data_IF_853551511482
#
_entry.id   IF_853551511482
#
_cell.length_a   1.000
_cell.length_b   1.000
_cell.length_c   1.000
_cell.angle_alpha   90.00
_cell.angle_beta   90.00
_cell.angle_gamma   90.00
#
_symmetry.space_group_name_H-M   'P 1'
#
loop_
_entity.id
_entity.type
_entity.pdbx_description
1 polymer ?
#
# COMPACT_ATOMS: atom_id res chain seq x y z
N UNK A 1 -2.56 -12.58 23.11
CA UNK A 1 -3.09 -14.07 22.45
C UNK A 1 -3.45 -13.76 21.06
N UNK A 2 -4.04 -13.07 20.59
CA UNK A 2 -4.59 -12.42 19.21
C UNK A 2 -3.47 -12.88 17.93
N UNK A 3 -2.21 -13.00 18.33
CA UNK A 3 -1.42 -12.76 16.78
C UNK A 3 -0.64 -13.97 16.19
N UNK A 4 -0.84 -15.11 16.90
CA UNK A 4 -0.11 -16.53 17.12
C UNK A 4 -1.15 -17.26 15.99
N UNK A 5 -2.75 -17.23 15.98
CA UNK A 5 -3.77 -17.88 15.49
C UNK A 5 -3.83 -17.04 14.24
N UNK A 6 -3.42 -15.80 13.33
CA UNK A 6 -3.61 -15.65 11.90
C UNK A 6 -2.30 -16.31 10.97
N UNK A 7 -1.03 -16.50 11.67
CA UNK A 7 -0.56 -17.28 11.49
C UNK A 7 -0.33 -18.70 10.74
N UNK A 8 -1.21 -19.46 11.69
CA UNK A 8 -1.41 -20.89 11.44
C UNK A 8 -2.19 -21.04 10.38
N UNK A 9 -3.31 -20.42 10.48
CA UNK A 9 -4.93 -20.73 10.32
C UNK A 9 -5.49 -20.75 8.78
N UNK A 10 -4.36 -20.11 7.93
CA UNK A 10 -5.11 -20.53 6.39
C UNK A 10 -4.61 -21.96 5.53
N UNK A 11 -6.35 -22.19 5.82
CA UNK A 11 -5.96 -23.57 4.58
C UNK A 11 -6.05 -23.27 3.16
N UNK A 12 -4.70 -23.85 3.52
CA UNK A 12 -4.11 -23.78 1.55
C UNK A 12 -4.93 -24.64 1.19
N UNK A 13 -6.06 -25.55 1.12
CA UNK A 13 -7.12 -25.69 0.85
C UNK A 13 -8.33 -25.06 -0.15
N UNK A 14 -8.51 -23.72 0.31
CA UNK A 14 -9.46 -22.58 0.25
C UNK A 14 -8.39 -22.03 -1.33
N UNK A 15 -7.52 -21.81 -1.48
CA UNK A 15 -6.21 -21.11 -1.99
C UNK A 15 -5.93 -22.14 -3.25
N UNK A 16 -6.28 -23.07 -2.88
CA UNK A 16 -5.88 -24.33 -4.24
C UNK A 16 -7.49 -24.10 -5.16
N UNK A 17 -7.32 -23.22 -6.50
CA UNK A 17 -8.63 -22.89 -7.17
C UNK A 17 -7.94 -23.99 -7.94
N UNK A 18 -9.36 -25.02 -8.38
CA UNK A 18 -9.64 -25.76 -9.38
C UNK A 18 -9.80 -24.90 -10.22
N UNK A 19 -9.41 -24.27 -11.30
CA UNK A 19 -9.10 -23.34 -12.78
C UNK A 19 -8.97 -24.39 -13.49
N UNK A 20 -9.86 -24.35 -14.91
CA UNK A 20 -9.11 -24.17 -16.04
C UNK A 20 -8.28 -23.79 -16.83
N UNK A 21 -7.29 -24.16 -17.68
CA UNK A 21 -5.95 -23.63 -18.07
C UNK A 21 -6.47 -22.32 -18.61
N UNK A 22 -7.46 -22.57 -19.25
CA UNK A 22 -7.98 -20.67 -20.11
C UNK A 22 -8.39 -19.72 -18.81
N UNK A 23 -9.09 -19.69 -17.61
CA UNK A 23 -8.90 -19.23 -16.59
C UNK A 23 -7.83 -18.92 -16.32
N UNK A 24 -6.88 -19.80 -16.16
CA UNK A 24 -5.53 -18.86 -15.17
C UNK A 24 -4.91 -18.05 -16.50
N UNK A 25 -4.64 -18.51 -17.68
CA UNK A 25 -4.61 -17.66 -18.53
C UNK A 25 -4.85 -16.81 -18.58
N UNK A 26 -6.40 -16.24 -18.55
CA UNK A 26 -6.80 -14.68 -18.18
C UNK A 26 -6.12 -13.65 -16.73
N UNK A 27 -5.40 -14.84 -16.04
CA UNK A 27 -4.94 -13.85 -14.85
C UNK A 27 -3.08 -13.21 -15.13
N UNK A 28 -3.06 -14.40 -16.21
CA UNK A 28 -1.16 -14.17 -16.19
C UNK A 28 -0.89 -13.03 -16.47
N UNK A 29 0.02 -12.37 -15.54
CA UNK A 29 0.70 -11.07 -16.07
C UNK A 29 2.23 -11.05 -15.51
N UNK A 30 2.64 -10.29 -15.51
CA UNK A 30 4.56 -9.89 -14.81
C UNK A 30 4.62 -9.84 -13.35
N UNK A 31 3.32 -8.81 -13.09
CA UNK A 31 3.57 -8.13 -11.82
C UNK A 31 1.93 -7.64 -11.43
N UNK A 32 1.42 -8.16 -10.15
CA UNK A 32 -0.09 -7.22 -9.72
C UNK A 32 0.34 -6.64 -8.36
N UNK A 33 -0.97 -6.04 -8.44
CA UNK A 33 -1.31 -4.98 -6.80
C UNK A 33 -2.70 -5.69 -6.89
N UNK A 34 -3.11 -6.10 -5.86
CA UNK A 34 -4.37 -6.25 -5.32
C UNK A 34 -4.57 -5.33 -3.49
N UNK A 35 -5.39 -4.74 -3.85
CA UNK A 35 -5.64 -3.86 -2.92
C UNK A 35 -6.19 -2.20 -3.57
N UNK A 36 -6.21 -1.39 -2.35
CA UNK A 36 -6.76 -0.04 -2.58
C UNK A 36 -5.71 0.85 -3.48
N UNK A 37 -5.50 1.67 -3.74
CA UNK A 37 -4.67 3.34 -3.92
C UNK A 37 -4.37 4.02 -3.01
N UNK A 38 -5.30 4.24 -1.33
CA UNK A 38 -5.30 4.76 -0.92
C UNK A 38 -5.65 6.25 -1.50
N UNK A 39 -6.47 6.45 -2.40
CA UNK A 39 -6.58 7.74 -3.25
C UNK A 39 -7.17 8.99 -1.69
N UNK A 40 -6.79 9.80 -1.14
CA UNK A 40 -7.07 10.80 -0.26
C UNK A 40 -7.50 12.27 -0.36
N UNK A 41 -7.99 12.34 0.29
CA UNK A 41 -8.86 14.11 0.27
C UNK A 41 -7.72 15.07 0.37
N UNK A 42 -6.37 14.68 0.54
CA UNK A 42 -5.48 15.59 1.03
C UNK A 42 -5.48 16.85 0.34
N UNK A 43 -5.60 16.79 -1.06
CA UNK A 43 -5.63 18.01 -1.82
C UNK A 43 -6.63 18.95 -0.97
N UNK A 44 -7.78 18.83 -1.20
CA UNK A 44 -8.99 19.26 -0.24
C UNK A 44 -8.62 19.86 1.04
N UNK A 45 -8.50 18.67 1.93
CA UNK A 45 -7.73 19.26 3.43
C UNK A 45 -7.07 20.45 3.18
N UNK A 46 -5.77 20.18 2.78
CA UNK A 46 -4.25 20.94 2.36
C UNK A 46 -4.99 22.57 1.93
N UNK A 47 -6.11 22.66 0.44
CA UNK A 47 -5.88 23.53 -0.22
C UNK A 47 -6.39 25.37 0.62
N UNK A 48 -7.32 25.11 1.83
CA UNK A 48 -7.20 26.12 2.44
C UNK A 48 -6.15 26.67 3.11
N UNK A 49 -5.35 26.10 3.62
CA UNK A 49 -4.06 25.85 4.82
C UNK A 49 -3.11 27.16 4.38
N UNK A 50 -2.45 27.76 5.24
CA UNK A 50 -1.28 28.73 4.76
C UNK A 50 -0.11 27.91 4.09
N UNK A 51 0.79 28.51 3.34
CA UNK A 51 2.12 27.85 2.81
C UNK A 51 2.56 27.49 3.27
N UNK A 52 2.98 28.24 4.60
CA UNK A 52 4.09 27.28 5.57
C UNK A 52 3.00 25.64 5.99
N UNK A 53 2.44 25.93 6.89
CA UNK A 53 1.65 24.53 7.24
C UNK A 53 1.07 23.24 6.01
N UNK A 54 0.72 23.86 5.04
CA UNK A 54 0.91 23.29 3.62
C UNK A 54 2.31 22.79 3.72
N UNK A 55 3.28 23.26 3.57
CA UNK A 55 4.77 23.03 2.98
C UNK A 55 5.26 21.95 4.55
N UNK A 56 4.76 22.12 5.37
CA UNK A 56 5.29 21.25 6.33
C UNK A 56 4.79 20.16 6.35
N UNK A 57 2.94 19.77 6.43
CA UNK A 57 2.41 18.75 5.93
C UNK A 57 2.92 17.85 4.91
N UNK A 58 4.19 18.65 3.63
CA UNK A 58 4.10 18.07 2.60
C UNK A 58 5.87 17.19 2.90
N UNK A 59 6.30 18.47 3.89
CA UNK A 59 7.37 17.56 4.55
C UNK A 59 7.66 16.19 4.96
N UNK A 60 6.46 16.31 6.10
CA UNK A 60 5.86 14.95 6.97
C UNK A 60 5.80 13.95 5.77
N UNK A 61 4.92 13.97 4.56
CA UNK A 61 4.37 12.83 4.10
C UNK A 61 5.89 12.57 3.27
N UNK A 62 7.17 13.76 2.60
CA UNK A 62 8.09 13.35 1.74
C UNK A 62 8.90 12.51 2.54
N UNK A 63 8.77 12.97 3.93
CA UNK A 63 9.87 12.43 4.71
C UNK A 63 9.53 11.00 5.49
N UNK A 64 8.44 10.74 5.49
CA UNK A 64 8.02 9.23 5.83
C UNK A 64 8.02 8.23 4.63
N UNK A 65 7.82 8.98 2.99
CA UNK A 65 7.92 8.18 2.30
C UNK A 65 9.37 7.62 1.74
N UNK A 66 10.72 8.58 2.44
CA UNK A 66 11.42 7.73 2.72
C UNK A 66 12.17 7.20 3.54
N UNK A 67 11.20 6.61 4.71
CA UNK A 67 11.78 5.92 5.81
C UNK A 67 10.69 4.44 5.83
N UNK A 68 11.60 3.73 5.40
CA UNK A 68 11.06 2.15 5.58
C UNK A 68 11.74 1.55 6.91
N UNK A 69 10.78 0.66 7.98
CA UNK A 69 10.93 0.10 8.99
C UNK A 69 10.65 1.72 10.10
N UNK A 70 10.06 2.66 9.97
CA UNK A 70 9.90 3.39 11.15
C UNK A 70 8.30 4.47 10.40
N UNK A 71 7.86 4.91 11.86
CA UNK A 71 6.88 5.35 11.41
C UNK A 71 7.23 6.84 12.55
N UNK A 72 7.50 7.84 11.33
CA UNK A 72 7.48 9.51 12.24
C UNK A 72 6.09 9.77 12.00
N UNK A 73 5.34 9.95 11.63
CA UNK A 73 4.22 10.95 10.96
C UNK A 73 3.26 11.16 12.40
N UNK A 74 3.46 10.10 13.84
CA UNK A 74 2.80 10.95 14.98
C UNK A 74 3.59 12.12 15.75
N UNK A 75 5.13 11.64 15.01
CA UNK A 75 6.21 12.67 16.20
C UNK A 75 6.10 13.77 15.32
N UNK A 76 5.52 13.93 14.31
CA UNK A 76 6.13 15.18 13.59
C UNK A 76 4.51 15.97 13.57
N UNK A 77 3.33 15.38 14.17
CA UNK A 77 2.29 15.99 13.85
C UNK A 77 2.21 16.55 15.57
N UNK A 78 2.66 18.03 15.83
CA UNK A 78 3.18 18.81 16.58
C UNK A 78 0.99 19.23 17.33
N UNK A 79 0.92 19.97 18.47
CA UNK A 79 -0.21 20.39 18.62
C UNK A 79 -0.06 21.87 18.40
N UNK A 80 0.79 22.70 17.66
CA UNK A 80 0.91 23.93 17.51
C UNK A 80 0.45 23.89 15.99
N UNK A 81 0.90 22.44 14.86
CA UNK A 81 0.79 22.56 13.79
C UNK A 81 -0.81 22.15 13.71
N UNK A 82 -1.65 21.39 14.59
CA UNK A 82 -3.07 20.95 14.84
C UNK A 82 -3.91 22.37 14.62
N UNK A 83 -3.18 23.16 15.90
CA UNK A 83 -3.82 24.77 16.64
C UNK A 83 -3.86 25.53 14.96
N UNK A 84 -2.51 25.58 14.52
CA UNK A 84 -2.60 26.47 12.96
C UNK A 84 -3.47 25.81 12.13
N UNK A 85 -3.40 24.16 11.70
CA UNK A 85 -4.69 23.69 10.81
C UNK A 85 -5.93 24.25 11.17
N UNK A 86 -6.47 24.31 12.15
CA UNK A 86 -7.94 24.43 12.98
C UNK A 86 -8.28 26.02 12.85
N UNK A 87 -7.27 26.82 12.91
CA UNK A 87 -7.07 28.25 13.37
C UNK A 87 -7.60 28.79 11.10
N UNK A 88 -6.92 28.32 10.68
CA UNK A 88 -7.00 28.19 9.06
C UNK A 88 -7.95 27.87 8.59
N UNK A 89 -8.82 26.41 9.18
CA UNK A 89 -9.94 26.05 8.79
C UNK A 89 -11.42 26.88 9.54
N UNK A 90 -10.96 27.62 10.36
CA UNK A 90 -12.12 28.25 10.70
C UNK A 90 -12.49 29.76 10.00
N UNK A 91 -11.36 29.76 9.07
CA UNK A 91 -11.28 31.20 8.02
C UNK A 91 -12.59 31.07 7.28
N UNK A 92 -12.73 29.68 6.65
CA UNK A 92 -13.27 29.10 5.77
C UNK A 92 -14.68 28.34 5.84
N UNK A 93 -14.46 27.12 6.89
CA UNK A 93 -15.44 26.71 7.03
C UNK A 93 -16.35 27.06 8.03
N UNK A 94 -17.93 27.22 8.14
CA UNK A 94 -19.13 27.54 8.07
C UNK A 94 -19.69 26.92 9.43
N UNK A 95 -19.10 25.52 9.55
CA UNK A 95 -19.74 24.67 10.00
C UNK A 95 -18.60 24.05 11.65
N UNK A 96 -17.84 24.66 11.59
CA UNK A 96 -17.52 24.97 12.98
C UNK A 96 -16.24 23.02 12.68
N UNK A 97 -16.16 22.64 11.37
CA UNK A 97 -14.93 21.70 10.98
C UNK A 97 -13.58 21.93 12.25
N UNK A 98 -13.06 20.94 12.67
CA UNK A 98 -11.84 20.98 13.24
C UNK A 98 -11.40 19.13 13.15
N UNK A 99 -10.36 19.35 12.78
CA UNK A 99 -9.23 18.06 12.05
C UNK A 99 -8.74 17.92 13.53
N UNK A 100 -8.75 16.67 13.93
CA UNK A 100 -8.33 16.23 14.63
C UNK A 100 -7.03 15.13 14.95
N UNK A 101 -5.70 14.78 15.60
CA UNK A 101 -4.89 14.58 15.39
C UNK A 101 -4.84 13.12 15.25
N UNK A 102 -5.81 12.16 15.38
CA UNK A 102 -5.82 11.12 14.76
C UNK A 102 -6.23 10.98 12.65
N UNK A 103 -7.49 11.50 12.92
CA UNK A 103 -7.91 12.02 11.58
C UNK A 103 -6.22 12.64 10.81
N UNK A 104 -5.61 13.54 10.83
CA UNK A 104 -4.44 13.68 10.90
C UNK A 104 -3.66 12.94 10.22
N UNK A 105 -3.02 11.94 10.89
CA UNK A 105 -2.19 11.02 11.28
C UNK A 105 -2.65 9.51 10.20
N UNK A 106 -4.13 9.15 10.19
CA UNK A 106 -4.10 8.53 9.29
C UNK A 106 -4.10 9.07 7.74
N UNK A 107 -4.85 10.49 7.41
CA UNK A 107 -4.99 10.79 6.29
C UNK A 107 -3.32 11.08 5.58
N UNK A 108 -2.58 11.38 6.26
CA UNK A 108 -0.87 11.34 5.58
C UNK A 108 -0.54 9.96 5.91
N UNK A 109 -0.88 9.31 6.37
CA UNK A 109 -0.31 7.62 6.20
C UNK A 109 -0.68 7.04 5.28
N UNK A 110 -2.11 7.52 5.05
CA UNK A 110 -3.03 7.27 3.27
C UNK A 110 -1.94 8.08 2.22
N UNK A 111 -1.97 9.03 2.32
CA UNK A 111 -1.34 9.63 1.20
C UNK A 111 0.05 9.55 1.17
N UNK A 112 0.55 8.94 2.51
CA UNK A 112 2.05 8.67 1.71
C UNK A 112 2.03 7.30 1.34
N UNK A 113 1.21 6.51 1.56
CA UNK A 113 1.36 5.18 0.84
C UNK A 113 0.62 5.27 0.05
N UNK A 114 0.01 6.14 -0.86
CA UNK A 114 -0.52 6.19 -2.35
C UNK A 114 0.42 6.80 -2.65
N UNK A 115 0.94 7.74 -2.78
CA UNK A 115 2.24 7.99 -3.38
C UNK A 115 3.08 7.33 -3.40
N UNK A 116 3.36 5.69 -2.50
CA UNK A 116 4.17 5.06 -2.75
C UNK A 116 3.94 3.75 -4.25
N UNK A 117 2.25 3.70 -3.48
CA UNK A 117 1.83 2.86 -4.82
C UNK A 117 1.67 3.50 -6.20
N UNK A 118 1.12 4.79 -6.10
CA UNK A 118 1.48 5.44 -7.55
C UNK A 118 2.81 4.95 -8.16
N UNK A 119 3.60 5.33 -7.67
CA UNK A 119 5.21 5.64 -8.04
C UNK A 119 5.61 4.19 -8.25
N UNK A 120 5.26 3.40 -7.60
CA UNK A 120 5.83 1.54 -7.79
C UNK A 120 4.96 1.56 -9.24
N UNK A 121 3.23 1.64 -9.67
CA UNK A 121 2.84 1.25 -10.32
C UNK A 121 3.69 1.60 -11.65
N UNK A 122 3.34 3.30 -11.50
CA UNK A 122 3.67 3.99 -12.56
C UNK A 122 5.40 3.30 -13.02
N UNK A 123 6.13 3.39 -11.85
CA UNK A 123 7.66 3.07 -12.75
C UNK A 123 7.51 1.54 -12.95
N UNK A 124 7.40 0.74 -12.38
CA UNK A 124 7.27 -1.00 -13.03
C UNK A 124 6.64 -0.96 -13.93
N UNK A 125 5.37 -0.76 -14.56
CA UNK A 125 4.26 -0.60 -15.57
C UNK A 125 5.21 -0.11 -16.78
N UNK A 126 6.48 0.81 -16.84
CA UNK A 126 7.03 1.63 -17.65
C UNK A 126 7.47 0.00 -18.55
N UNK A 127 7.98 -0.59 -17.74
CA UNK A 127 9.08 -1.85 -17.84
C UNK A 127 8.26 -2.96 -18.01
N UNK A 128 7.61 -3.53 -17.48
CA UNK A 128 6.35 -4.90 -17.08
C UNK A 128 4.76 -4.62 -17.37
N UNK A 129 3.84 -5.50 -17.66
CA UNK A 129 2.79 -5.89 -18.04
C UNK A 129 2.75 -5.72 -16.48
N UNK A 130 1.55 -5.14 -15.84
CA UNK A 130 1.36 -4.76 -14.99
C UNK A 130 -0.60 -4.77 -14.60
N UNK A 131 -0.90 -5.82 -13.76
CA UNK A 131 -2.36 -5.63 -13.27
C UNK A 131 -2.81 -5.08 -12.00
N UNK A 132 -4.09 -4.11 -11.78
CA UNK A 132 -3.99 -3.93 -10.51
C UNK A 132 -5.69 -4.34 -10.35
N UNK A 133 -5.75 -4.66 -9.44
CA UNK A 133 -7.11 -5.28 -9.15
C UNK A 133 -7.46 -4.62 -7.54
N UNK A 134 -8.45 -3.69 -8.11
CA UNK A 134 -8.64 -2.17 -6.80
C UNK A 134 -9.92 -1.81 -7.59
N UNK A 135 -10.91 -1.41 -6.54
CA UNK A 135 -11.65 -0.48 -6.46
C UNK A 135 -11.80 1.50 -6.83
N UNK A 136 -10.48 1.25 -7.00
CA UNK A 136 -9.90 2.85 -6.94
C UNK A 136 -9.26 3.12 -8.51
N UNK A 137 -9.23 4.00 -8.90
CA UNK A 137 -8.76 3.86 -10.42
C UNK A 137 -7.95 5.66 -10.66
N UNK A 138 -7.03 5.00 -10.75
CA UNK A 138 -6.05 6.43 -11.57
C UNK A 138 -5.74 6.99 -12.70
N UNK A 139 -6.18 7.73 -13.25
CA UNK A 139 -5.70 7.88 -14.45
C UNK A 139 -4.53 8.41 -15.22
N UNK A 140 -3.77 8.74 -13.99
CA UNK A 140 -2.14 8.24 -14.61
C UNK A 140 -1.30 7.48 -14.80
N UNK A 141 -2.23 6.40 -14.33
CA UNK A 141 -1.84 5.03 -14.70
C UNK A 141 -2.43 4.22 -15.73
N UNK A 142 -1.89 5.11 -17.14
CA UNK A 142 -2.33 4.60 -18.29
C UNK A 142 -1.77 3.21 -18.68
N UNK A 143 -0.67 3.07 -18.39
CA UNK A 143 -0.19 1.70 -18.82
C UNK A 143 -0.11 0.20 -17.69
N UNK A 144 -0.79 0.62 -16.68
CA UNK A 144 -1.60 -0.40 -16.01
C UNK A 144 -2.66 -1.14 -16.31
N UNK A 145 -2.93 -2.25 -16.20
CA UNK A 145 -4.06 -3.23 -16.98
C UNK A 145 -4.90 -3.05 -15.55
N UNK A 146 -5.73 -2.40 -15.39
CA UNK A 146 -7.23 -2.46 -14.49
C UNK A 146 -7.98 -3.45 -14.58
N UNK A 147 -7.91 -4.29 -13.94
CA UNK A 147 -8.90 -5.07 -13.73
C UNK A 147 -10.61 -5.27 -12.79
N UNK A 148 -10.63 -3.80 -12.11
CA UNK A 148 -11.49 -3.95 -10.97
C UNK A 148 -11.48 -4.34 -9.91
N UNK A 149 -12.50 -4.92 -8.87
CA UNK A 149 -12.55 -5.35 -7.67
C UNK A 149 -12.36 -6.85 -8.00
N UNK A 150 -11.09 -7.79 -7.41
CA UNK A 150 -11.41 -9.14 -6.83
C UNK A 150 -11.58 -10.02 -6.35
N UNK A 151 -12.72 -10.82 -6.12
CA UNK A 151 -13.29 -11.37 -5.37
C UNK A 151 -12.23 -12.31 -3.93
N UNK A 152 -12.10 -12.43 -3.32
CA UNK A 152 -11.70 -13.06 -2.34
C UNK A 152 -11.25 -14.38 -2.35
N UNK A 153 -11.92 -15.18 -2.75
CA UNK A 153 -12.02 -16.35 -2.71
C UNK A 153 -12.12 -17.49 -4.12
N UNK A 154 -12.40 -16.56 -5.22
CA UNK A 154 -12.39 -16.87 -6.47
C UNK A 154 -11.31 -16.40 -7.18
N UNK A 155 -11.21 -15.10 -7.02
CA UNK A 155 -10.41 -14.38 -8.23
C UNK A 155 -9.04 -13.87 -7.70
N UNK A 156 -9.11 -13.55 -6.30
CA UNK A 156 -7.42 -13.26 -5.68
C UNK A 156 -6.34 -14.48 -5.62
N UNK A 157 -6.75 -15.52 -5.70
CA UNK A 157 -6.10 -16.98 -5.87
C UNK A 157 -5.97 -16.51 -7.36
N UNK A 158 -5.91 -16.58 -8.06
CA UNK A 158 -5.91 -16.56 -9.44
C UNK A 158 -4.94 -15.80 -9.71
N UNK A 159 -5.23 -14.45 -9.32
CA UNK A 159 -4.40 -13.33 -9.21
C UNK A 159 -2.81 -13.74 -8.63
N UNK A 160 -2.73 -14.13 -7.84
CA UNK A 160 -1.77 -14.35 -6.80
C UNK A 160 -0.68 -15.49 -7.43
N UNK A 161 -1.78 -16.75 -8.31
CA UNK A 161 -0.87 -17.90 -8.56
C UNK A 161 -0.30 -17.92 -10.11
N UNK A 162 -1.11 -16.85 -11.11
CA UNK A 162 -0.44 -16.52 -12.19
C UNK A 162 0.09 -15.40 -12.59
N UNK A 163 0.02 -14.33 -11.10
CA UNK A 163 1.54 -13.31 -11.16
C UNK A 163 2.50 -13.75 -10.68
N UNK A 164 3.82 -13.34 -11.77
CA UNK A 164 5.26 -13.70 -11.36
C UNK A 164 5.70 -12.93 -9.97
N UNK A 165 5.21 -11.59 -10.08
CA UNK A 165 5.31 -10.96 -8.59
C UNK A 165 4.15 -10.54 -8.32
N UNK A 166 3.98 -10.62 -6.85
CA UNK A 166 2.94 -9.69 -6.26
C UNK A 166 3.83 -8.57 -5.54
N UNK A 167 2.74 -7.41 -5.61
CA UNK A 167 3.62 -6.25 -4.74
C UNK A 167 2.56 -6.16 -3.33
N UNK A 168 3.44 -6.35 -2.10
CA UNK A 168 2.43 -5.80 -1.15
C UNK A 168 3.58 -4.72 -0.79
N UNK A 169 2.58 -3.01 -0.52
CA UNK A 169 2.59 -2.45 0.00
C UNK A 169 1.68 -2.21 0.89
N UNK A 170 2.00 -2.37 2.28
CA UNK A 170 1.63 -2.11 3.55
C UNK A 170 1.19 -0.59 3.29
N UNK A 171 0.39 -0.21 4.33
CA UNK A 171 0.04 0.96 5.05
C UNK A 171 0.77 1.39 5.85
N UNK A 172 1.28 2.47 6.06
CA UNK A 172 2.38 3.09 7.05
C UNK A 172 1.87 3.27 8.18
N UNK A 173 0.47 3.24 8.54
CA UNK A 173 0.15 3.00 10.32
C UNK A 173 0.79 1.13 10.60
N UNK A 174 0.51 0.41 9.70
CA UNK A 174 0.82 -1.07 10.19
C UNK A 174 2.45 -0.98 10.52
N UNK A 175 2.70 -1.17 11.39
CA UNK A 175 3.79 -1.09 12.20
C UNK A 175 4.30 -2.41 12.93
N UNK A 176 3.51 -3.61 13.32
CA UNK A 176 3.76 -4.74 14.37
C UNK A 176 2.87 -5.33 13.14
N UNK A 177 2.98 -6.83 13.09
CA UNK A 177 2.38 -7.89 12.58
C UNK A 177 2.39 -8.49 10.78
N UNK A 178 2.63 -9.28 10.31
CA UNK A 178 2.58 -9.77 9.28
C UNK A 178 1.82 -9.17 7.93
N UNK A 179 1.39 -8.05 7.06
CA UNK A 179 0.55 -8.44 6.28
C UNK A 179 -0.23 -9.43 5.30
N UNK A 180 -1.71 -10.04 6.16
CA UNK A 180 -2.59 -10.76 5.57
C UNK A 180 -2.41 -10.83 4.29
N UNK A 181 -1.75 -9.78 3.36
CA UNK A 181 -2.00 -9.93 2.00
C UNK A 181 -0.71 -10.83 1.59
N UNK A 182 0.86 -11.31 2.63
CA UNK A 182 1.82 -11.77 1.90
C UNK A 182 1.68 -13.33 2.28
N UNK A 183 0.92 -13.51 3.48
CA UNK A 183 0.21 -15.27 3.86
C UNK A 183 -0.38 -15.23 2.48
N UNK A 184 -1.92 -14.35 2.71
CA UNK A 184 -2.80 -15.16 1.22
C UNK A 184 -2.01 -15.23 -0.35
N UNK A 185 -1.14 -14.69 -0.62
CA UNK A 185 -0.28 -14.57 -2.07
C UNK A 185 0.97 -16.11 -1.57
N UNK A 186 1.31 -16.31 -0.69
CA UNK A 186 2.67 -17.63 -0.41
C UNK A 186 1.45 -18.70 -0.29
N UNK A 187 0.21 -18.53 0.15
CA UNK A 187 -0.70 -19.79 0.30
C UNK A 187 -1.57 -20.23 -0.77
N UNK A 188 -1.13 -19.05 -2.05
CA UNK A 188 -1.52 -19.41 -3.56
C UNK A 188 -0.31 -19.85 -3.95
N UNK A 189 0.80 -19.85 -3.52
CA UNK A 189 2.29 -20.15 -4.35
C UNK A 189 2.53 -19.08 -4.97
N UNK A 190 2.12 -18.00 -4.75
CA UNK A 190 2.99 -16.82 -5.61
C UNK A 190 4.08 -16.30 -4.98
N UNK A 191 4.85 -15.47 -5.41
CA UNK A 191 6.12 -14.86 -5.24
C UNK A 191 5.46 -13.50 -4.89
N UNK A 192 5.99 -13.66 -3.64
CA UNK A 192 6.10 -11.56 -2.59
C UNK A 192 7.17 -10.94 -3.06
N UNK A 193 7.04 -9.66 -3.48
CA UNK A 193 7.74 -8.46 -3.24
C UNK A 193 7.29 -7.41 -2.48
N UNK A 194 7.55 -7.12 -1.00
CA UNK A 194 6.80 -6.34 -0.03
C UNK A 194 8.16 -5.42 0.11
N UNK A 195 6.70 -4.02 0.70
CA UNK A 195 8.25 -2.91 1.20
C UNK A 195 8.67 -3.60 2.68
N UNK A 196 9.58 -3.15 3.10
CA UNK A 196 10.21 -3.58 4.53
C UNK A 196 8.90 -3.72 5.63
N UNK A 197 9.42 -4.62 6.34
CA UNK A 197 8.29 -5.17 7.32
C UNK A 197 9.66 -5.60 8.52
N UNK A 198 9.30 -5.25 9.40
CA UNK A 198 10.24 -6.11 10.35
C UNK A 198 10.23 -7.47 10.60
N UNK A 199 9.07 -7.35 11.27
CA UNK A 199 8.48 -9.41 10.93
C UNK A 199 8.31 -10.29 10.21
N UNK A 200 8.99 -9.31 8.40
CA UNK A 200 9.19 -10.46 7.66
C UNK A 200 10.63 -10.74 7.41
N UNK A 201 11.51 -10.42 8.48
CA UNK A 201 12.56 -10.71 8.60
C UNK A 201 13.29 -12.18 9.67
N UNK A 202 12.08 -11.74 10.70
CA UNK A 202 11.75 -12.56 11.97
C UNK A 202 10.91 -14.26 11.18
N UNK A 203 10.36 -14.31 10.21
CA UNK A 203 9.62 -15.36 10.21
C UNK A 203 9.57 -16.04 8.92
N UNK A 204 10.50 -15.29 8.11
CA UNK A 204 10.62 -15.87 6.97
C UNK A 204 12.49 -15.42 6.11
N UNK A 205 12.84 -16.31 5.42
CA UNK A 205 14.01 -16.46 4.84
C UNK A 205 13.73 -15.22 3.33
N UNK A 206 14.36 -14.06 3.54
CA UNK A 206 14.37 -12.79 3.01
C UNK A 206 15.32 -12.98 2.14
N UNK A 207 15.02 -13.04 0.45
CA UNK A 207 15.67 -13.09 -0.36
C UNK A 207 15.55 -14.49 -1.27
N UNK A 208 14.99 -15.61 -0.54
CA UNK A 208 14.29 -17.15 -0.51
C UNK A 208 13.05 -17.29 -1.12
N UNK A 209 12.41 -16.87 0.14
CA UNK A 209 11.16 -17.09 0.51
C UNK A 209 9.78 -15.67 0.29
N UNK A 210 10.09 -15.20 0.02
CA UNK A 210 9.78 -13.36 -0.34
C UNK A 210 11.25 -12.87 -0.48
N UNK A 211 10.62 -11.47 -0.93
CA UNK A 211 11.80 -10.12 -1.46
C UNK A 211 11.34 -9.10 -0.74
N UNK A 212 11.93 -8.16 -0.05
CA UNK A 212 11.50 -7.01 0.54
C UNK A 212 12.51 -5.88 -0.14
N UNK A 213 11.95 -4.90 -0.48
CA UNK A 213 12.69 -3.70 -0.67
C UNK A 213 12.67 -2.21 0.30
N UNK A 214 13.20 -1.60 0.07
CA UNK A 214 13.70 -0.58 0.95
C UNK A 214 13.14 0.96 0.91
N UNK A 215 13.05 0.78 -0.78
CA UNK A 215 12.96 2.09 -1.30
C UNK A 215 12.40 2.19 -3.30
N UNK A 216 12.30 2.94 -3.41
CA UNK A 216 11.30 2.58 -4.75
C UNK A 216 12.59 2.19 -6.08
N UNK A 217 13.94 2.93 -6.15
CA UNK A 217 14.94 1.82 -6.51
C UNK A 217 15.30 0.90 -6.59
N UNK A 218 15.28 0.16 -5.40
CA UNK A 218 15.18 -1.13 -4.87
C UNK A 218 14.05 -1.60 -5.33
N UNK A 219 13.09 -1.54 -5.02
CA UNK A 219 12.03 -2.37 -5.71
C UNK A 219 12.29 -2.35 -7.06
N UNK A 220 12.02 -1.37 -8.01
CA UNK A 220 12.58 -1.57 -9.60
C UNK A 220 13.90 -2.61 -9.44
N UNK A 221 14.60 -2.35 -8.77
CA UNK A 221 15.92 -3.23 -9.21
C UNK A 221 15.37 -4.99 -8.77
N UNK A 222 15.05 -5.01 -7.44
CA UNK A 222 14.59 -6.24 -6.75
C UNK A 222 13.44 -6.87 -8.18
N UNK A 223 12.66 -6.37 -8.99
CA UNK A 223 11.62 -6.37 -10.15
C UNK A 223 12.48 -7.16 -11.09
N UNK A 224 13.57 -6.88 -11.45
CA UNK A 224 14.57 -7.18 -12.05
C UNK A 224 14.77 -8.66 -12.19
N UNK A 225 14.80 -9.06 -11.21
CA UNK A 225 15.52 -10.59 -11.04
C UNK A 225 14.34 -11.20 -10.95
#
# INVERSE_FOLDING_TARGET
>A
VGSEMCIRDRDTGVFRINASKREKEDYRTDISLVGKLYQTEYAYFTAPLQGYTKGYLEGIVNAQGKVYGGYLIPELITDELLAQMNADYAKVAKDGFVMGRRELEFMLACETTGRERYMALALLSAHYPVDLYSTDVDKRLEKVRYRGYADYYSQMPLAFSQSKINLNISLKTIRTGIPLRVIDVLGCGGFVLSNYQEELFEYFNVGKELVVYENIEDLFYQAKY
#
